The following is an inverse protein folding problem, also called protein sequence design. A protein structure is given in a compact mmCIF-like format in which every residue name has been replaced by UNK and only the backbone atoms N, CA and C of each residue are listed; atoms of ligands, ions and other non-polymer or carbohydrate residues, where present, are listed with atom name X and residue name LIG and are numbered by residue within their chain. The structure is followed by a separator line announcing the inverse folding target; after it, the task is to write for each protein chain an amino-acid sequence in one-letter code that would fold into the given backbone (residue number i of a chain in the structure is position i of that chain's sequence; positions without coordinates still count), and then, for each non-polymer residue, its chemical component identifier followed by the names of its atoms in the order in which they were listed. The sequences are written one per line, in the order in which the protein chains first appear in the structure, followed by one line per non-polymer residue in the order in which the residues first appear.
data_IF_325985165421
#
_entry.id   IF_325985165421
#
_cell.length_a   1.000
_cell.length_b   1.000
_cell.length_c   1.000
_cell.angle_alpha   90.00
_cell.angle_beta   90.00
_cell.angle_gamma   90.00
#
_symmetry.space_group_name_H-M   'P 1'
#
loop_
_entity.id
_entity.type
_entity.pdbx_description
1 polymer ?
#
# COMPACT_ATOMS: atom_id res chain seq x y z
N UNK A 1 -11.44 25.62 45.62
CA UNK A 1 -12.67 25.44 44.39
C UNK A 1 -12.27 23.52 43.88
N UNK A 2 -13.34 23.29 43.90
CA UNK A 2 -12.98 21.74 43.97
C UNK A 2 -14.34 21.20 42.81
N UNK A 3 -14.81 22.35 41.83
CA UNK A 3 -15.93 22.01 41.15
C UNK A 3 -15.37 22.03 39.78
N UNK A 4 -14.39 22.29 39.61
CA UNK A 4 -13.30 21.80 37.51
C UNK A 4 -12.05 20.94 38.13
N UNK A 5 -11.72 20.45 37.66
CA UNK A 5 -10.78 19.26 37.62
C UNK A 5 -9.80 19.18 35.99
N UNK A 6 -8.53 19.29 36.07
CA UNK A 6 -8.06 19.30 34.81
C UNK A 6 -7.20 17.59 34.98
N UNK A 7 -7.27 16.95 34.09
CA UNK A 7 -6.54 15.94 34.06
C UNK A 7 -5.47 15.96 32.17
N UNK A 8 -4.24 15.64 32.51
CA UNK A 8 -3.42 15.58 31.17
C UNK A 8 -2.88 14.25 31.35
N UNK A 9 -2.75 13.36 30.56
CA UNK A 9 -1.27 12.11 30.27
C UNK A 9 -1.04 12.84 28.90
N UNK A 10 0.44 12.58 29.24
CA UNK A 10 1.29 12.22 27.73
C UNK A 10 2.19 11.06 27.91
N UNK A 11 2.32 10.05 26.85
CA UNK A 11 2.45 8.28 26.70
C UNK A 11 3.65 8.31 25.74
N UNK A 12 4.68 7.84 25.27
CA UNK A 12 5.35 7.40 24.31
C UNK A 12 5.76 6.28 24.57
N UNK A 13 5.33 5.22 23.30
CA UNK A 13 5.62 4.04 23.42
C UNK A 13 6.94 3.92 21.87
N UNK A 14 7.15 2.40 22.06
CA UNK A 14 8.33 1.93 21.25
C UNK A 14 7.66 0.32 20.66
N UNK A 15 7.86 -0.12 19.75
CA UNK A 15 7.33 -1.59 19.39
C UNK A 15 9.06 -1.45 18.62
N UNK A 16 9.71 -2.57 18.47
CA UNK A 16 10.84 -2.97 18.00
C UNK A 16 10.40 -4.03 17.54
N UNK A 17 10.38 -4.09 15.70
CA UNK A 17 10.40 -5.45 14.47
C UNK A 17 10.83 -6.55 15.25
N UNK A 18 9.77 -7.43 14.96
CA UNK A 18 9.82 -9.06 15.45
C UNK A 18 10.97 -9.57 15.02
N UNK A 19 11.52 -10.43 15.38
CA UNK A 19 12.39 -11.55 14.78
C UNK A 19 11.71 -11.97 13.43
N UNK A 20 10.59 -12.24 12.95
CA UNK A 20 9.78 -12.67 11.86
C UNK A 20 9.87 -11.34 10.92
N UNK A 21 9.43 -10.36 11.16
CA UNK A 21 9.39 -9.24 10.42
C UNK A 21 10.99 -9.11 10.20
N UNK A 22 12.26 -9.30 10.76
CA UNK A 22 13.39 -9.06 10.20
C UNK A 22 13.58 -9.71 9.38
N UNK A 23 13.21 -11.15 9.69
CA UNK A 23 14.53 -12.49 8.93
C UNK A 23 13.29 -13.45 8.67
N UNK A 24 12.00 -13.90 8.54
CA UNK A 24 11.19 -14.25 7.83
C UNK A 24 11.66 -15.10 6.77
N UNK A 25 11.80 -16.05 6.47
CA UNK A 25 12.19 -16.63 5.18
C UNK A 25 11.93 -16.02 4.05
N UNK A 26 12.06 -15.76 2.83
CA UNK A 26 11.80 -15.68 1.57
C UNK A 26 11.08 -17.08 1.00
N UNK A 27 9.14 -16.47 0.75
CA UNK A 27 8.83 -17.78 0.91
C UNK A 27 7.93 -17.08 -0.47
N UNK A 28 7.90 -18.13 -1.90
CA UNK A 28 7.23 -17.51 -2.80
C UNK A 28 5.57 -17.99 -2.98
N UNK A 29 4.93 -17.58 -3.32
CA UNK A 29 2.79 -17.62 -3.31
C UNK A 29 2.59 -16.98 -4.03
N UNK A 30 1.43 -17.17 -4.46
CA UNK A 30 0.35 -16.98 -5.74
C UNK A 30 -0.60 -16.07 -5.81
N UNK A 31 -0.88 -15.05 -5.93
CA UNK A 31 -2.51 -14.33 -5.96
C UNK A 31 -2.73 -13.84 -7.24
N UNK A 32 -4.16 -13.50 -7.58
CA UNK A 32 -4.85 -12.79 -8.36
C UNK A 32 -4.22 -11.23 -8.54
N UNK A 33 -3.81 -10.76 -9.46
CA UNK A 33 -3.68 -9.61 -9.46
C UNK A 33 -4.24 -8.58 -10.56
N UNK A 34 -4.89 -8.24 -10.47
CA UNK A 34 -5.77 -7.06 -11.23
C UNK A 34 -4.25 -5.77 -11.73
N UNK A 35 -3.80 -5.90 -12.72
CA UNK A 35 -3.18 -5.29 -13.00
C UNK A 35 -3.32 -3.36 -13.87
N UNK A 36 -2.61 -2.60 -13.02
CA UNK A 36 -3.15 -0.87 -12.93
C UNK A 36 -3.03 -0.82 -14.21
N UNK A 37 -2.00 -0.87 -15.62
CA UNK A 37 -2.03 -0.75 -16.68
C UNK A 37 -2.69 -1.16 -17.27
N UNK A 38 -3.25 -2.50 -17.05
CA UNK A 38 -4.50 -2.84 -18.18
C UNK A 38 -5.43 -2.30 -18.95
N UNK A 39 -5.89 -1.49 -19.65
CA UNK A 39 -6.34 -0.80 -20.46
C UNK A 39 -7.71 -0.65 -19.87
N UNK A 40 -8.35 -1.98 -19.30
CA UNK A 40 -9.82 -1.59 -18.25
C UNK A 40 -9.81 -0.97 -16.74
N UNK A 41 -8.47 -0.98 -16.55
CA UNK A 41 -7.76 -0.28 -14.90
C UNK A 41 -7.25 0.66 -15.06
N UNK A 42 -6.68 1.26 -16.35
CA UNK A 42 -5.56 2.26 -16.23
C UNK A 42 -6.43 3.55 -15.59
N UNK A 43 -7.80 3.63 -15.99
CA UNK A 43 -8.66 4.95 -16.40
C UNK A 43 -8.80 4.63 -13.96
N UNK A 44 -8.51 3.75 -13.62
CA UNK A 44 -9.08 3.73 -12.17
C UNK A 44 -8.53 4.91 -11.23
N UNK A 45 -7.20 5.32 -11.71
CA UNK A 45 -6.12 6.16 -10.94
C UNK A 45 -5.53 7.05 -11.91
N UNK A 46 -5.65 8.80 -11.94
CA UNK A 46 -5.27 9.80 -13.04
C UNK A 46 -4.05 9.67 -13.16
N UNK A 47 -3.00 9.11 -11.94
CA UNK A 47 -1.88 8.76 -12.22
C UNK A 47 -1.28 7.57 -13.15
N UNK A 48 -1.79 6.20 -13.15
CA UNK A 48 -1.86 4.95 -13.54
C UNK A 48 -1.55 5.38 -15.54
N UNK A 49 -1.94 6.12 -16.34
CA UNK A 49 -1.51 6.49 -17.28
C UNK A 49 -0.01 6.73 -17.56
N UNK A 50 0.48 7.94 -16.80
CA UNK A 50 1.50 8.30 -16.86
C UNK A 50 2.87 7.15 -15.91
N UNK A 51 2.53 6.96 -15.48
CA UNK A 51 3.11 5.74 -14.79
C UNK A 51 3.50 4.49 -15.10
N UNK A 52 2.32 3.92 -15.97
CA UNK A 52 2.52 2.96 -16.52
C UNK A 52 3.40 2.72 -17.97
N UNK A 53 3.43 4.34 -18.63
CA UNK A 53 4.15 4.65 -19.66
C UNK A 53 5.55 4.71 -19.10
N UNK A 54 5.70 5.49 -18.08
CA UNK A 54 7.08 5.73 -17.44
C UNK A 54 8.16 4.52 -17.43
N UNK A 55 7.41 3.32 -16.59
CA UNK A 55 7.53 1.84 -16.48
C UNK A 55 7.90 1.28 -17.70
N UNK A 56 7.70 2.01 -18.81
CA UNK A 56 7.78 1.03 -20.50
C UNK A 56 6.89 0.32 -20.90
N UNK A 57 5.15 0.58 -19.78
CA UNK A 57 4.41 -0.41 -20.58
C UNK A 57 3.76 0.48 -21.86
N UNK A 58 3.77 -0.83 -23.01
CA UNK A 58 2.92 -0.19 -23.63
C UNK A 58 1.55 -0.04 -23.81
N UNK A 59 1.04 1.08 -24.94
CA UNK A 59 -0.25 1.09 -24.98
C UNK A 59 -1.10 0.93 -25.79
N UNK A 60 -0.27 -0.26 -26.92
CA UNK A 60 -1.15 -1.23 -27.59
C UNK A 60 -0.34 -2.16 -27.85
N UNK A 61 -0.81 -3.72 -28.27
CA UNK A 61 0.21 -4.45 -28.33
C UNK A 61 1.14 -4.88 -29.42
N UNK A 62 2.07 -5.62 -28.83
CA UNK A 62 3.23 -5.19 -29.62
C UNK A 62 3.59 -6.91 -31.08
N UNK A 63 4.19 -7.03 -31.43
CA UNK A 63 4.58 -8.81 -32.04
C UNK A 63 5.50 -9.20 -31.37
N UNK A 64 6.05 -9.19 -30.26
CA UNK A 64 6.53 -10.26 -28.98
C UNK A 64 5.42 -10.40 -28.22
N UNK A 65 4.55 -9.89 -28.33
CA UNK A 65 3.33 -10.30 -27.00
C UNK A 65 2.22 -11.14 -28.06
N UNK A 66 2.90 -12.43 -27.69
CA UNK A 66 2.32 -13.88 -27.87
C UNK A 66 1.27 -14.35 -27.68
N UNK A 67 0.59 -14.19 -26.17
CA UNK A 67 -0.52 -14.35 -25.64
C UNK A 67 -1.52 -13.57 -25.94
N UNK A 68 -2.89 -13.42 -26.33
CA UNK A 68 -3.88 -12.79 -26.37
C UNK A 68 -4.93 -12.52 -25.31
N UNK A 69 -4.77 -11.69 -25.12
CA UNK A 69 -6.21 -11.37 -23.90
C UNK A 69 -7.30 -11.15 -24.66
N UNK A 70 -8.14 -12.20 -24.68
CA UNK A 70 -9.49 -12.42 -25.71
C UNK A 70 -9.63 -13.19 -27.05
N UNK A 71 -10.58 -13.81 -26.90
CA UNK A 71 -11.22 -14.94 -27.93
C UNK A 71 -10.70 -14.37 -29.58
N UNK A 72 -9.28 -14.57 -30.10
CA UNK A 72 -9.10 -14.45 -31.59
C UNK A 72 -7.81 -14.30 -31.50
N UNK A 73 -7.22 -15.41 -32.27
CA UNK A 73 -5.70 -15.26 -32.92
C UNK A 73 -5.53 -14.38 -33.72
N UNK A 74 -4.45 -14.12 -33.14
CA UNK A 74 -3.29 -12.66 -33.80
C UNK A 74 -3.34 -13.46 -35.23
N UNK A 75 -4.21 -13.94 -36.00
CA UNK A 75 -4.11 -14.14 -37.61
C UNK A 75 -3.51 -12.80 -38.43
N UNK A 76 -2.62 -12.16 -38.60
CA UNK A 76 -2.12 -11.54 -39.72
C UNK A 76 -2.29 -9.93 -39.56
N UNK A 77 -1.47 -9.48 -39.47
CA UNK A 77 -2.05 -7.40 -39.44
C UNK A 77 -1.73 -7.04 -38.24
N UNK A 78 -1.22 -6.03 -37.78
CA UNK A 78 -1.31 -5.04 -36.42
C UNK A 78 -1.83 -4.66 -36.57
N UNK A 79 -2.99 -5.38 -35.33
CA UNK A 79 -4.16 -4.57 -34.95
C UNK A 79 -3.48 -3.70 -33.51
N UNK A 80 -4.20 -2.25 -33.72
CA UNK A 80 -3.98 -1.23 -33.29
C UNK A 80 -4.76 -1.65 -31.83
N UNK A 81 -5.10 -2.73 -30.93
CA UNK A 81 -5.76 -3.15 -29.92
C UNK A 81 -4.98 -2.47 -28.90
N UNK A 82 -6.08 -2.01 -27.61
CA UNK A 82 -5.00 -2.15 -26.21
C UNK A 82 -4.42 -2.59 -25.70
N UNK A 83 -3.50 -1.99 -25.25
CA UNK A 83 -2.59 -3.36 -24.17
C UNK A 83 -3.56 -4.10 -23.37
N UNK A 84 -3.18 -5.29 -22.86
CA UNK A 84 -3.80 -5.83 -21.84
C UNK A 84 -2.80 -6.98 -20.75
N UNK A 85 -2.96 -6.71 -20.05
CA UNK A 85 -2.73 -7.80 -18.90
C UNK A 85 -3.90 -8.34 -18.27
N UNK A 86 -4.84 -9.45 -18.91
CA UNK A 86 -6.14 -9.52 -18.59
C UNK A 86 -5.82 -10.63 -17.52
N UNK A 87 -6.92 -11.32 -16.85
CA UNK A 87 -7.52 -12.04 -15.89
C UNK A 87 -6.47 -13.51 -16.53
N UNK A 88 -6.88 -13.73 -17.28
CA UNK A 88 -6.03 -15.58 -17.68
C UNK A 88 -4.68 -14.98 -17.66
N UNK A 89 -3.68 -14.55 -17.62
CA UNK A 89 -2.54 -14.00 -17.50
C UNK A 89 -2.02 -13.64 -15.71
N UNK A 90 -2.81 -13.21 -15.65
CA UNK A 90 -2.88 -12.97 -13.55
C UNK A 90 -3.18 -13.14 -12.99
N UNK A 91 -4.33 -14.41 -13.03
CA UNK A 91 -4.89 -15.43 -11.96
C UNK A 91 -4.28 -15.86 -10.86
N UNK A 92 -2.43 -16.28 -11.34
CA UNK A 92 -1.98 -16.85 -10.64
C UNK A 92 -0.70 -16.26 -10.97
N UNK A 93 -0.31 -14.79 -10.12
CA UNK A 93 0.61 -14.49 -10.20
C UNK A 93 1.59 -14.57 -9.33
N UNK A 94 3.37 -14.73 -9.63
CA UNK A 94 4.10 -15.57 -8.20
C UNK A 94 4.54 -14.22 -7.56
N UNK A 95 4.29 -13.93 -6.65
CA UNK A 95 5.03 -13.47 -5.58
C UNK A 95 6.33 -13.49 -4.73
N UNK A 96 6.73 -13.00 -4.27
CA UNK A 96 8.28 -13.57 -3.25
C UNK A 96 8.06 -12.66 -2.03
N UNK A 97 7.27 -13.13 -0.46
CA UNK A 97 7.53 -12.26 0.41
C UNK A 97 8.57 -12.81 1.75
N UNK A 98 9.08 -11.73 1.98
CA UNK A 98 10.30 -12.15 3.38
C UNK A 98 10.23 -11.11 4.14
N UNK A 99 10.95 -11.32 5.54
CA UNK A 99 11.67 -10.37 6.22
C UNK A 99 12.61 -9.19 5.58
N UNK A 100 12.10 -8.10 6.21
CA UNK A 100 13.41 -7.01 5.66
C UNK A 100 14.09 -6.63 7.15
N UNK A 101 15.31 -6.59 7.18
CA UNK A 101 16.01 -6.49 8.10
C UNK A 101 16.49 -4.74 8.26
N UNK A 102 15.53 -4.12 7.25
CA UNK A 102 16.32 -2.96 7.39
C UNK A 102 14.81 -2.04 7.97
N UNK A 103 14.08 -2.29 8.63
CA UNK A 103 12.97 -2.29 9.43
C UNK A 103 13.51 -1.87 10.57
N UNK A 104 12.59 -0.34 11.03
CA UNK A 104 13.35 0.51 11.89
C UNK A 104 12.18 0.24 13.25
N UNK A 105 12.12 0.84 14.18
CA UNK A 105 11.04 0.35 15.17
C UNK A 105 9.82 1.66 15.25
N UNK A 106 8.47 0.98 15.33
CA UNK A 106 7.70 2.25 15.41
C UNK A 106 7.61 2.80 16.68
N UNK A 107 6.88 3.96 16.23
CA UNK A 107 7.13 5.28 17.55
C UNK A 107 5.59 5.66 17.83
N UNK A 108 5.08 5.26 19.00
CA UNK A 108 3.97 5.87 19.67
C UNK A 108 3.60 7.24 20.03
N UNK A 109 3.19 8.03 20.00
CA UNK A 109 2.63 9.10 21.17
C UNK A 109 1.16 9.49 20.94
N UNK A 110 0.79 9.49 22.48
CA UNK A 110 -0.31 9.58 22.93
C UNK A 110 -0.58 10.66 23.97
N UNK A 111 -1.26 11.73 23.99
CA UNK A 111 -1.86 12.98 24.66
C UNK A 111 -3.00 13.27 24.51
N UNK A 112 -3.43 13.26 25.86
CA UNK A 112 -4.64 13.02 26.34
C UNK A 112 -4.70 14.41 27.22
N UNK A 113 -5.93 15.26 27.10
CA UNK A 113 -6.48 16.66 28.05
C UNK A 113 -8.03 16.55 28.21
N UNK A 114 -8.35 16.30 29.23
CA UNK A 114 -9.64 15.89 29.70
C UNK A 114 -10.20 17.39 31.21
N UNK A 115 -11.23 17.40 31.01
CA UNK A 115 -11.85 18.27 32.41
C UNK A 115 -13.13 17.91 32.99
N UNK A 116 -13.01 17.43 34.04
CA UNK A 116 -14.29 17.28 35.10
C UNK A 116 -14.57 18.26 35.31
N UNK A 117 -15.94 18.14 35.40
CA UNK A 117 -17.08 19.68 35.79
C UNK A 117 -18.31 19.19 36.96
N UNK A 118 -17.57 19.67 38.16
CA UNK A 118 -18.71 18.78 39.05
C UNK A 118 -19.65 20.33 39.80
N UNK A 119 -20.00 20.66 39.35
CA UNK A 119 -21.13 22.26 39.72
C UNK A 119 -21.73 21.96 41.00
N UNK A 120 -21.66 22.44 41.78
CA UNK A 120 -22.47 22.53 43.29
C UNK A 120 -24.03 22.43 43.36
N UNK A 121 -23.94 23.58 42.36
CA UNK A 121 -25.54 24.04 42.20
C UNK A 121 -26.09 22.86 41.92
N UNK A 122 -26.01 22.26 40.89
CA UNK A 122 -26.40 20.64 40.83
C UNK A 122 -26.02 19.50 41.13
N UNK A 123 -26.96 19.30 42.49
CA UNK A 123 -26.22 17.75 43.19
C UNK A 123 -26.44 16.78 42.16
N UNK A 124 -25.08 15.72 42.08
CA UNK A 124 -25.07 14.80 40.64
C UNK A 124 -24.76 14.91 39.96
N UNK A 125 -24.83 16.02 39.14
CA UNK A 125 -23.91 16.45 38.02
C UNK A 125 -22.62 16.33 37.62
N UNK A 126 -21.88 15.51 36.60
CA UNK A 126 -20.71 14.95 36.95
C UNK A 126 -20.49 15.23 34.94
N UNK A 127 -19.23 15.93 34.39
CA UNK A 127 -19.89 16.40 33.26
C UNK A 127 -18.32 15.83 32.96
N UNK A 128 -17.36 15.49 32.21
CA UNK A 128 -15.89 15.33 31.71
C UNK A 128 -16.13 15.35 30.06
N UNK A 129 -15.26 15.73 29.74
CA UNK A 129 -15.19 15.65 28.25
C UNK A 129 -13.58 15.96 28.27
N UNK A 130 -13.39 15.08 27.26
CA UNK A 130 -11.68 14.25 27.03
C UNK A 130 -11.27 14.39 25.51
N UNK A 131 -10.36 15.05 25.36
CA UNK A 131 -9.54 15.29 23.56
C UNK A 131 -8.19 13.83 23.82
N UNK A 132 -8.35 13.40 22.84
CA UNK A 132 -6.95 12.43 22.70
C UNK A 132 -6.45 12.87 21.33
N UNK A 133 -5.14 12.84 20.72
CA UNK A 133 -4.24 12.32 19.84
C UNK A 133 -3.20 11.45 19.88
N UNK A 134 -3.64 10.34 19.58
CA UNK A 134 -3.01 8.88 19.24
C UNK A 134 -1.99 9.28 17.99
N UNK A 135 -0.42 8.75 18.13
CA UNK A 135 0.11 9.49 16.79
C UNK A 135 1.14 8.18 16.77
N UNK A 136 0.99 7.16 15.57
CA UNK A 136 1.92 6.23 15.67
C UNK A 136 2.56 6.61 13.78
N UNK A 137 4.14 6.22 13.76
CA UNK A 137 4.94 6.75 13.48
C UNK A 137 6.18 4.90 12.97
N UNK A 138 6.81 5.11 11.45
CA UNK A 138 7.54 4.05 10.76
C UNK A 138 6.44 2.66 11.29
N UNK A 139 5.09 2.59 11.42
CA UNK A 139 4.29 1.38 11.39
C UNK A 139 4.82 0.14 10.38
N UNK A 140 4.98 -1.09 11.40
CA UNK A 140 5.37 -1.55 10.42
C UNK A 140 4.10 -2.43 9.42
N UNK A 141 4.34 -2.86 8.46
CA UNK A 141 3.08 -3.28 7.63
C UNK A 141 3.41 -4.49 6.37
N UNK A 142 3.14 -5.73 6.53
CA UNK A 142 3.17 -6.02 5.26
C UNK A 142 2.37 -6.11 4.13
N UNK A 143 2.74 -5.85 3.27
CA UNK A 143 2.11 -5.45 2.18
C UNK A 143 1.71 -6.59 1.37
N UNK A 144 0.57 -6.90 0.98
CA UNK A 144 0.35 -7.62 -0.31
C UNK A 144 0.87 -7.36 -1.75
N UNK A 145 0.77 -8.42 -2.65
CA UNK A 145 1.28 -7.89 -4.25
C UNK A 145 0.22 -7.17 -4.69
N UNK A 146 -0.85 -6.68 -4.32
CA UNK A 146 -1.61 -5.93 -5.47
C UNK A 146 -1.42 -4.78 -4.78
N UNK A 147 -1.26 -4.45 -3.38
CA UNK A 147 -1.32 -3.11 -2.90
C UNK A 147 -0.05 -2.14 -2.82
N UNK A 148 1.34 -3.10 -3.28
CA UNK A 148 2.08 -2.57 -3.40
C UNK A 148 2.22 -2.30 -5.04
N UNK A 149 1.74 -2.74 -5.83
CA UNK A 149 1.71 -2.34 -7.50
C UNK A 149 0.80 -1.06 -7.25
N UNK A 150 -0.23 -1.05 -6.95
CA UNK A 150 -1.13 -0.07 -6.95
C UNK A 150 -0.28 1.20 -6.26
N UNK A 151 0.45 1.10 -5.25
CA UNK A 151 1.26 2.28 -4.60
C UNK A 151 2.36 2.21 -5.40
N UNK A 152 2.81 1.13 -6.19
CA UNK A 152 3.73 1.93 -7.60
C UNK A 152 2.83 3.01 -8.89
N UNK A 153 1.67 2.13 -9.69
CA UNK A 153 1.27 3.10 -9.99
C UNK A 153 0.51 4.25 -10.08
N UNK A 154 -0.11 4.27 -8.91
CA UNK A 154 -1.55 5.46 -8.30
C UNK A 154 -0.61 6.71 -7.57
N UNK A 155 1.01 6.05 -7.70
CA UNK A 155 1.77 7.38 -6.99
C UNK A 155 1.73 8.52 -7.88
N UNK A 156 1.29 10.03 -7.32
CA UNK A 156 1.63 11.01 -7.49
C UNK A 156 2.91 11.53 -7.66
N UNK A 157 4.02 10.82 -6.87
CA UNK A 157 5.28 11.24 -7.40
C UNK A 157 5.87 10.59 -8.38
N UNK A 158 5.13 9.32 -9.18
CA UNK A 158 5.78 9.20 -10.78
C UNK A 158 5.89 7.56 -10.12
N UNK A 159 7.11 6.68 -10.91
CA UNK A 159 7.59 5.70 -10.40
C UNK A 159 8.79 5.35 -9.85
N UNK A 160 9.37 6.80 -9.64
CA UNK A 160 11.00 6.68 -8.78
C UNK A 160 10.41 6.33 -7.01
N UNK A 161 8.90 6.49 -6.78
CA UNK A 161 9.17 5.88 -5.26
C UNK A 161 9.24 4.07 -5.06
N UNK A 162 9.76 3.88 -3.60
CA UNK A 162 10.61 2.54 -3.53
C UNK A 162 9.63 1.58 -3.88
N UNK A 163 8.29 1.29 -3.82
CA UNK A 163 7.42 0.55 -4.12
C UNK A 163 7.66 -0.13 -5.71
N UNK A 164 7.72 1.06 -6.73
CA UNK A 164 7.91 0.76 -8.25
C UNK A 164 9.49 -0.34 -7.89
N UNK A 165 10.52 -0.11 -7.55
CA UNK A 165 11.44 -0.87 -7.90
C UNK A 165 11.43 -2.57 -7.35
N UNK A 166 10.55 -2.89 -6.57
CA UNK A 166 10.05 -4.18 -6.36
C UNK A 166 8.88 -5.01 -7.17
N UNK A 167 8.66 -3.87 -8.34
CA UNK A 167 7.61 -4.83 -9.31
C UNK A 167 8.79 -4.98 -10.06
N UNK A 168 8.50 -6.15 -10.79
CA UNK A 168 9.37 -6.74 -12.04
C UNK A 168 8.09 -7.30 -13.25
N UNK A 169 8.31 -6.51 -14.32
CA UNK A 169 8.36 -6.43 -15.66
C UNK A 169 9.14 -6.80 -16.66
N UNK A 170 8.57 -8.08 -17.62
CA UNK A 170 9.45 -7.43 -18.94
C UNK A 170 9.14 -6.70 -19.94
N UNK A 171 10.55 -5.99 -20.22
CA UNK A 171 10.35 -4.79 -20.84
C UNK A 171 10.27 -4.43 -21.96
N UNK A 172 9.80 -5.78 -23.08
CA UNK A 172 10.05 -6.08 -23.93
C UNK A 172 8.44 -6.04 -24.73
N UNK A 173 7.10 -6.52 -23.38
CA UNK A 173 5.82 -6.69 -23.57
C UNK A 173 5.03 -6.22 -22.36
N UNK A 174 6.03 -5.47 -21.14
CA UNK A 174 4.97 -5.02 -20.49
C UNK A 174 4.01 -5.87 -19.08
N UNK A 175 4.68 -7.30 -19.42
CA UNK A 175 3.74 -8.10 -18.73
C UNK A 175 4.76 -8.34 -17.52
N UNK A 176 3.51 -8.80 -16.49
CA UNK A 176 4.53 -9.39 -15.15
C UNK A 176 5.59 -10.68 -15.63
N UNK A 177 6.54 -10.59 -15.15
CA UNK A 177 7.51 -11.53 -14.89
C UNK A 177 7.61 -12.10 -13.51
N UNK A 178 7.83 -13.52 -13.52
CA UNK A 178 7.87 -14.40 -12.13
C UNK A 178 9.25 -14.25 -11.67
N UNK A 179 9.16 -14.19 -10.09
CA UNK A 179 7.83 -13.28 -9.38
C UNK A 179 7.39 -11.85 -9.91
N UNK A 180 5.91 -11.28 -10.07
CA UNK A 180 5.42 -10.02 -10.25
C UNK A 180 6.54 -9.24 -9.03
N UNK A 181 6.29 -9.17 -7.66
CA UNK A 181 6.82 -8.71 -6.58
C UNK A 181 7.78 -9.31 -5.94
N UNK A 182 8.46 -9.19 -5.56
CA UNK A 182 9.57 -9.04 -4.58
C UNK A 182 9.45 -8.09 -3.37
N UNK A 183 8.87 -8.20 -2.00
CA UNK A 183 8.41 -7.55 -1.02
C UNK A 183 9.18 -8.02 0.15
N UNK A 184 9.31 -7.49 1.31
CA UNK A 184 9.28 -7.50 2.58
C UNK A 184 8.50 -6.37 3.52
N UNK A 185 8.28 -6.64 4.88
CA UNK A 185 8.18 -5.54 5.55
C UNK A 185 8.42 -4.73 5.25
N UNK A 186 7.34 -3.16 5.31
CA UNK A 186 7.92 -2.16 5.55
C UNK A 186 7.37 -1.02 6.15
N UNK A 187 8.17 -0.09 6.50
CA UNK A 187 7.86 1.06 8.30
C UNK A 187 6.61 2.27 6.95
N UNK A 188 5.51 1.75 7.08
CA UNK A 188 5.14 2.03 6.63
C UNK A 188 4.58 3.67 7.04
N UNK A 189 3.75 4.88 6.29
CA UNK A 189 3.54 5.52 7.01
C UNK A 189 3.08 6.08 8.29
N UNK A 190 2.52 7.54 8.61
CA UNK A 190 2.19 8.36 9.87
C UNK A 190 0.50 7.64 10.17
N UNK A 191 0.38 7.01 11.00
CA UNK A 191 -1.41 6.91 11.50
C UNK A 191 -1.56 7.76 12.54
N UNK A 192 -3.01 8.73 12.96
CA UNK A 192 -3.25 9.66 13.50
C UNK A 192 -4.72 9.23 13.71
N UNK A 193 -5.09 9.38 14.70
CA UNK A 193 -6.21 9.60 15.20
C UNK A 193 -6.59 10.66 16.30
N UNK A 194 -7.57 11.33 16.24
CA UNK A 194 -7.65 12.47 17.60
C UNK A 194 -9.50 12.50 17.76
N UNK A 195 -9.65 12.63 18.52
CA UNK A 195 -11.24 13.00 18.85
C UNK A 195 -11.38 13.54 20.45
#
# INVERSE_FOLDING_TARGET
VRDIAFKTSFNTSVRAPTQSDLFFPSTQSFAFIADPCDSVNISGNPNRAANCAADGVPTTYNAAMTTPCGSTAFTGTPRVTPWRNCTALTSSTGFVQGGNPTLVAERGMALTIGMVVEPRVIPGLTLTVDYYRIEVTNLIAALGAQTIINLCYDSPTGISNPFCSTVNRDPATGLFNQPAVISGGVNFAKQKTEG
#
